data_IF_292158834703
#
_entry.id   IF_292158834703
#
_cell.length_a   1.000
_cell.length_b   1.000
_cell.length_c   1.000
_cell.angle_alpha   90.00
_cell.angle_beta   90.00
_cell.angle_gamma   90.00
#
_symmetry.space_group_name_H-M   'P 1'
#
loop_
_entity.id
_entity.type
_entity.pdbx_description
1 polymer ?
#
# COMPACT_ATOMS: atom_id res chain seq x y z
N UNK A 1 18.83 11.77 -1.89
CA UNK A 1 17.50 11.40 -1.36
C UNK A 1 17.95 10.30 -0.19
N UNK A 2 17.09 10.45 0.86
CA UNK A 2 17.14 9.25 1.58
C UNK A 2 15.32 8.28 2.35
N UNK A 3 15.70 7.16 2.33
CA UNK A 3 14.13 7.03 2.53
C UNK A 3 14.11 6.58 3.98
N UNK A 4 13.13 6.92 4.91
CA UNK A 4 12.44 5.73 6.46
C UNK A 4 11.88 5.17 5.85
N UNK A 5 11.75 3.80 6.39
CA UNK A 5 10.89 2.60 5.43
C UNK A 5 10.69 1.51 6.86
N UNK A 6 9.44 0.51 6.42
CA UNK A 6 9.68 -0.44 7.52
C UNK A 6 9.09 -1.35 6.47
N UNK A 7 9.89 -2.13 5.79
CA UNK A 7 9.87 -3.27 4.72
C UNK A 7 9.02 -4.38 5.02
N UNK A 8 8.12 -4.86 6.20
CA UNK A 8 6.72 -5.78 6.63
C UNK A 8 5.66 -5.11 6.08
N UNK A 9 5.46 -3.68 6.60
CA UNK A 9 4.55 -2.67 5.98
C UNK A 9 3.70 -2.90 5.07
N UNK A 10 2.91 -2.99 5.26
CA UNK A 10 1.66 -2.63 3.72
C UNK A 10 2.14 -1.93 2.73
N UNK A 11 2.27 -0.14 3.56
CA UNK A 11 2.42 1.23 2.71
C UNK A 11 3.75 1.05 2.30
N UNK A 12 5.01 0.11 3.02
CA UNK A 12 6.36 0.58 2.59
C UNK A 12 6.76 -0.32 1.72
N UNK A 13 6.11 -1.50 1.46
CA UNK A 13 5.87 -2.89 0.43
C UNK A 13 5.43 -2.28 -0.61
N UNK A 14 4.42 -1.50 -0.92
CA UNK A 14 3.94 -0.41 -2.21
C UNK A 14 5.22 -0.05 -2.64
N UNK A 15 6.07 0.79 -2.03
CA UNK A 15 6.97 1.33 -2.11
C UNK A 15 8.28 0.59 -2.33
N UNK A 16 8.44 -0.25 -2.12
CA UNK A 16 9.62 -1.48 -1.91
C UNK A 16 9.51 -2.16 -3.47
N UNK A 17 8.41 -2.51 -3.92
CA UNK A 17 7.89 -3.30 -5.10
C UNK A 17 8.03 -2.24 -6.31
N UNK A 18 8.01 -0.89 -6.48
CA UNK A 18 7.79 0.23 -7.23
C UNK A 18 9.10 0.17 -7.29
N UNK A 19 9.75 0.65 -6.43
CA UNK A 19 11.46 0.88 -6.83
C UNK A 19 12.15 -0.69 -7.11
N UNK A 20 11.56 -1.34 -6.94
CA UNK A 20 12.35 -2.91 -7.57
C UNK A 20 12.04 -3.27 -9.42
N UNK A 21 11.12 -2.65 -9.31
CA UNK A 21 10.67 -2.68 -10.83
C UNK A 21 10.99 -2.01 -11.56
N UNK A 22 11.58 -0.53 -11.12
CA UNK A 22 12.20 0.61 -11.25
C UNK A 22 13.64 0.44 -11.61
N UNK A 23 14.37 -0.55 -11.02
CA UNK A 23 15.79 -1.07 -10.57
C UNK A 23 16.26 0.49 -10.04
N UNK A 24 15.33 1.06 -8.96
CA UNK A 24 16.23 1.80 -8.25
C UNK A 24 16.19 1.14 -6.41
N UNK A 25 17.80 1.79 -6.34
CA UNK A 25 17.87 1.17 -4.52
C UNK A 25 18.20 3.37 -3.84
N UNK A 26 17.53 3.20 -3.06
CA UNK A 26 18.23 4.33 -1.81
C UNK A 26 18.52 4.04 -0.35
N UNK A 27 19.88 4.92 0.05
CA UNK A 27 20.24 5.11 1.45
C UNK A 27 19.03 4.74 2.00
N UNK A 28 18.42 3.88 2.93
CA UNK A 28 17.69 3.72 3.27
C UNK A 28 17.54 3.40 5.48
N UNK A 29 16.47 3.30 6.31
CA UNK A 29 16.63 3.51 7.23
C UNK A 29 15.25 2.90 7.66
N UNK A 30 15.59 1.64 7.98
CA UNK A 30 14.29 0.92 8.94
C UNK A 30 13.95 1.53 10.12
N UNK A 31 12.32 1.67 9.90
CA UNK A 31 11.74 2.25 11.24
C UNK A 31 11.48 1.27 11.99
N UNK A 32 11.49 0.39 13.31
CA UNK A 32 11.21 -0.33 13.77
C UNK A 32 9.24 -0.09 14.69
N UNK A 33 8.54 -0.47 13.64
CA UNK A 33 7.43 -0.49 14.29
C UNK A 33 6.69 -0.71 15.56
N UNK A 34 7.48 -2.51 15.78
CA UNK A 34 6.90 -2.99 16.69
C UNK A 34 7.53 -2.14 17.94
N UNK A 35 9.05 -1.66 18.36
CA UNK A 35 9.49 -0.96 19.04
C UNK A 35 8.87 0.48 19.01
N UNK A 36 7.84 0.73 18.23
CA UNK A 36 7.09 2.08 18.36
C UNK A 36 8.19 3.22 17.68
N UNK A 37 9.00 3.60 17.30
CA UNK A 37 10.45 3.84 16.94
C UNK A 37 9.87 5.23 16.15
N UNK A 38 8.48 5.29 15.13
CA UNK A 38 7.89 5.66 14.55
C UNK A 38 7.23 7.12 15.41
N UNK A 39 7.08 6.80 16.54
CA UNK A 39 6.40 8.08 17.78
C UNK A 39 7.45 8.48 18.41
N UNK A 40 8.63 7.96 18.59
CA UNK A 40 9.87 8.93 19.37
C UNK A 40 9.93 10.42 18.88
N UNK A 41 10.49 11.02 19.26
CA UNK A 41 10.79 12.51 19.14
C UNK A 41 11.82 12.67 17.92
N UNK A 42 12.92 11.78 17.80
CA UNK A 42 13.73 12.13 16.99
C UNK A 42 13.44 11.16 15.69
N UNK A 43 11.93 10.14 15.59
CA UNK A 43 11.90 10.33 14.02
C UNK A 43 10.51 11.16 13.75
N UNK A 44 10.02 11.85 14.97
CA UNK A 44 8.61 12.43 14.77
C UNK A 44 9.28 14.05 13.93
N UNK A 45 10.71 14.43 14.66
CA UNK A 45 11.55 15.48 13.60
C UNK A 45 11.74 15.67 12.35
N UNK A 46 11.65 14.45 11.82
CA UNK A 46 11.47 13.86 10.48
C UNK A 46 10.42 13.78 10.33
N UNK A 47 9.36 13.56 10.66
CA UNK A 47 7.84 12.71 9.99
C UNK A 47 7.17 13.40 11.11
N UNK A 48 6.63 14.21 11.25
CA UNK A 48 5.21 14.61 12.67
C UNK A 48 4.32 13.59 12.88
N UNK A 49 3.90 12.95 11.22
CA UNK A 49 2.51 12.29 11.28
C UNK A 49 2.90 10.84 11.64
N UNK A 50 4.06 10.26 11.97
CA UNK A 50 4.69 9.32 13.04
C UNK A 50 4.23 8.04 11.83
N UNK A 51 4.59 8.20 10.66
CA UNK A 51 4.23 6.99 9.64
C UNK A 51 5.04 6.56 8.60
N UNK A 52 5.16 5.58 8.17
CA UNK A 52 6.20 5.01 7.07
C UNK A 52 5.42 5.07 5.61
N UNK A 53 6.19 4.58 4.22
CA UNK A 53 7.49 5.21 4.34
C UNK A 53 7.08 6.96 4.30
N UNK A 54 8.78 7.31 4.57
CA UNK A 54 8.65 9.01 4.61
C UNK A 54 10.48 9.37 3.56
N UNK A 55 10.13 9.89 2.34
CA UNK A 55 11.26 10.01 1.69
C UNK A 55 11.65 11.44 2.12
N UNK A 56 12.99 11.57 2.08
CA UNK A 56 13.27 13.05 2.03
C UNK A 56 14.25 13.26 1.75
N UNK A 57 13.84 14.02 0.93
CA UNK A 57 14.55 14.53 -0.65
C UNK A 57 16.07 15.43 -0.48
N UNK A 58 16.63 15.65 -1.75
CA UNK A 58 18.25 16.62 -1.55
C UNK A 58 18.44 17.84 -1.05
N UNK A 59 17.04 18.45 -0.85
CA UNK A 59 16.92 19.79 -1.06
C UNK A 59 16.21 20.03 -0.03
N UNK A 60 15.91 18.90 1.18
CA UNK A 60 15.37 18.62 2.72
C UNK A 60 13.95 17.96 2.76
N UNK A 61 13.19 18.76 1.69
CA UNK A 61 11.76 18.17 1.78
C UNK A 61 11.28 16.81 2.06
N UNK A 62 10.18 16.70 2.67
CA UNK A 62 9.83 15.28 2.79
C UNK A 62 8.36 14.88 2.07
N UNK A 63 8.04 13.85 1.68
CA UNK A 63 7.28 12.93 1.49
C UNK A 63 7.07 12.20 2.08
N UNK A 64 5.30 12.06 2.28
CA UNK A 64 4.94 10.96 3.90
C UNK A 64 4.01 10.15 2.64
N UNK A 65 3.51 10.01 1.43
CA UNK A 65 2.55 9.08 1.30
C UNK A 65 3.19 8.39 -0.10
N UNK A 66 2.68 7.18 -0.14
CA UNK A 66 3.27 6.47 -0.93
C UNK A 66 2.66 6.63 -2.60
N UNK A 67 1.89 7.30 -2.90
CA UNK A 67 1.77 7.74 -4.27
C UNK A 67 2.63 8.93 -4.70
N UNK A 68 2.68 9.41 -3.56
CA UNK A 68 3.46 10.97 -3.94
C UNK A 68 4.57 10.49 -4.05
N UNK A 69 5.37 9.80 -3.33
CA UNK A 69 6.77 9.33 -2.97
C UNK A 69 6.86 8.77 -4.69
N UNK A 70 6.14 7.99 -5.16
CA UNK A 70 6.18 6.76 -6.35
C UNK A 70 6.10 8.07 -7.23
N UNK A 71 5.00 9.17 -7.44
CA UNK A 71 4.92 10.14 -8.60
C UNK A 71 5.93 10.59 -8.89
N UNK A 72 7.11 11.22 -7.60
CA UNK A 72 8.24 11.94 -7.63
C UNK A 72 9.38 11.14 -8.42
N UNK A 73 9.01 9.56 -7.74
CA UNK A 73 10.31 8.79 -8.41
C UNK A 73 10.00 8.38 -9.93
N UNK A 74 8.87 8.40 -10.13
CA UNK A 74 8.74 8.07 -11.36
C UNK A 74 9.23 9.43 -12.69
N UNK A 75 8.43 10.63 -11.58
CA UNK A 75 9.19 11.61 -12.57
C UNK A 75 10.53 11.82 -13.28
N UNK A 76 11.07 11.77 -12.01
CA UNK A 76 13.09 11.53 -12.32
C UNK A 76 13.74 10.34 -12.61
N UNK A 77 12.81 9.24 -12.88
CA UNK A 77 13.25 7.72 -13.57
C UNK A 77 12.05 7.23 -14.39
N UNK A 78 11.92 7.64 -15.76
CA UNK A 78 10.09 7.68 -16.62
C UNK A 78 10.59 6.93 -17.87
N UNK A 79 11.42 5.83 -17.47
CA UNK A 79 12.19 4.62 -18.82
C UNK A 79 11.22 3.49 -18.13
N UNK A 80 10.58 3.70 -17.12
CA UNK A 80 9.69 2.26 -16.86
C UNK A 80 8.17 2.70 -16.14
N UNK A 81 7.29 3.30 -17.41
CA UNK A 81 6.53 3.82 -16.40
C UNK A 81 5.15 3.05 -15.80
N UNK A 82 5.28 2.93 -14.60
CA UNK A 82 4.81 2.44 -13.61
C UNK A 82 3.68 3.41 -13.16
N UNK A 83 3.18 4.09 -13.36
CA UNK A 83 2.42 5.41 -13.33
C UNK A 83 1.41 5.47 -14.41
N UNK A 84 1.79 4.81 -15.55
CA UNK A 84 0.47 4.37 -16.64
C UNK A 84 1.66 5.74 -18.02
N UNK A 85 1.86 5.20 -18.95
CA UNK A 85 2.19 6.00 -20.05
C UNK A 85 1.58 6.96 -20.69
N UNK A 86 0.15 6.83 -20.85
CA UNK A 86 -0.70 7.69 -21.26
C UNK A 86 -1.43 8.82 -20.70
N UNK A 87 -1.51 9.91 -20.60
CA UNK A 87 -2.87 10.67 -19.92
C UNK A 87 -3.80 9.59 -19.09
N UNK A 88 -4.65 8.88 -19.94
CA UNK A 88 -5.77 8.33 -19.64
C UNK A 88 -4.85 6.84 -18.59
N UNK A 89 -4.00 6.51 -19.00
CA UNK A 89 -3.82 5.49 -17.91
C UNK A 89 -2.87 6.19 -16.67
N UNK A 90 -2.25 7.11 -16.80
CA UNK A 90 -1.85 7.65 -15.53
C UNK A 90 -3.35 8.45 -14.88
N UNK A 91 -4.19 8.80 -15.04
CA UNK A 91 -5.63 9.12 -14.98
C UNK A 91 -6.07 7.26 -14.00
N UNK A 92 -6.35 7.02 -14.85
CA UNK A 92 -6.31 4.80 -14.40
C UNK A 92 -5.87 4.70 -13.31
N UNK A 93 -4.31 4.18 -13.01
CA UNK A 93 -3.18 4.08 -12.10
C UNK A 93 -4.00 4.98 -10.70
N UNK A 94 -3.91 6.32 -11.17
CA UNK A 94 -4.27 7.15 -9.86
C UNK A 94 -5.76 6.53 -8.99
N UNK A 95 -6.77 6.25 -10.26
CA UNK A 95 -8.20 5.95 -9.63
C UNK A 95 -8.07 4.62 -9.19
N UNK A 96 -7.50 3.93 -9.39
CA UNK A 96 -7.19 2.46 -9.01
C UNK A 96 -6.14 2.46 -7.45
N UNK A 97 -5.42 3.50 -7.56
CA UNK A 97 -4.70 3.09 -6.25
C UNK A 97 -5.71 3.95 -5.05
N UNK A 98 -6.25 4.90 -5.54
CA UNK A 98 -7.75 5.56 -4.27
C UNK A 98 -8.69 4.78 -4.41
N UNK A 99 -9.18 3.91 -5.37
CA UNK A 99 -10.17 2.46 -5.12
C UNK A 99 -9.89 1.81 -4.01
N UNK A 100 -8.49 1.12 -4.23
CA UNK A 100 -7.72 0.20 -3.39
C UNK A 100 -7.94 0.16 -2.07
N UNK A 101 -7.07 1.51 -1.60
CA UNK A 101 -6.63 2.64 -0.76
C UNK A 101 -8.13 2.91 0.21
N UNK A 102 -8.84 3.39 0.20
CA UNK A 102 -9.90 3.81 0.48
C UNK A 102 -11.33 2.27 0.40
N UNK A 103 -11.00 1.38 -0.07
CA UNK A 103 -12.03 -0.14 -0.31
C UNK A 103 -11.50 -0.76 0.65
N UNK A 104 -10.12 -1.29 0.25
CA UNK A 104 -9.86 -2.55 0.78
C UNK A 104 -8.54 -2.66 1.97
N UNK A 105 -7.58 -1.55 1.78
CA UNK A 105 -6.17 -1.45 2.04
C UNK A 105 -7.04 -0.85 3.73
N UNK A 106 -7.64 0.06 3.71
CA UNK A 106 -8.64 0.83 4.74
C UNK A 106 -9.25 -0.20 5.69
N UNK A 107 -9.83 -1.20 4.80
CA UNK A 107 -11.27 -1.74 5.79
C UNK A 107 -10.23 -3.33 6.42
N UNK A 108 -8.69 -3.61 5.75
CA UNK A 108 -7.85 -4.24 6.32
C UNK A 108 -7.54 -3.95 7.36
N UNK A 109 -6.88 -2.32 7.33
CA UNK A 109 -6.35 -1.77 8.64
C UNK A 109 -7.62 -1.34 9.85
N UNK A 110 -8.91 -1.26 9.50
CA UNK A 110 -9.73 -1.42 10.42
C UNK A 110 -9.94 -2.63 11.30
N UNK A 111 -9.38 -3.62 10.49
CA UNK A 111 -10.23 -4.98 11.50
C UNK A 111 -8.75 -5.11 12.16
N UNK A 112 -7.47 -4.46 11.63
CA UNK A 112 -6.49 -5.12 12.61
C UNK A 112 -6.47 -4.44 13.39
N UNK A 113 -6.64 -2.90 12.97
CA UNK A 113 -6.03 -2.04 14.10
C UNK A 113 -7.34 -1.89 15.42
N UNK A 114 -8.38 -2.43 14.96
CA UNK A 114 -9.92 -2.35 15.80
C UNK A 114 -9.94 -4.09 16.60
N UNK A 115 -9.08 -5.06 15.76
CA UNK A 115 -9.45 -5.97 16.10
C UNK A 115 -8.43 -6.59 17.16
N UNK A 116 -7.12 -6.24 17.06
CA UNK A 116 -5.95 -6.69 17.54
C UNK A 116 -5.60 -5.97 18.68
N UNK A 117 -5.22 -6.67 19.75
CA UNK A 117 -4.91 -5.69 20.86
C UNK A 117 -3.68 -5.67 21.12
N UNK A 118 -3.18 -5.68 20.42
CA UNK A 118 -1.61 -5.02 20.01
C UNK A 118 -1.87 -3.50 19.71
N UNK A 119 -2.61 -3.01 19.18
CA UNK A 119 -3.13 -1.41 18.82
C UNK A 119 -3.94 -1.05 19.45
N UNK A 120 -4.31 -0.95 20.97
CA UNK A 120 -5.29 -1.02 21.83
C UNK A 120 -4.27 0.48 21.81
N UNK A 121 -5.45 1.79 21.92
CA UNK A 121 -5.09 3.28 22.08
C UNK A 121 -4.16 3.83 21.04
N UNK A 122 -4.24 2.50 20.03
CA UNK A 122 -3.27 3.15 18.35
C UNK A 122 -4.21 2.87 17.07
N UNK A 123 -5.36 2.91 17.60
CA UNK A 123 -6.78 2.26 16.54
C UNK A 123 -6.50 2.88 15.11
N UNK A 124 -6.12 4.14 14.83
CA UNK A 124 -5.38 4.94 13.47
C UNK A 124 -3.69 4.98 13.64
N UNK A 125 -3.00 5.17 12.40
CA UNK A 125 -1.52 5.27 12.28
C UNK A 125 -1.36 6.99 12.87
N UNK A 126 -0.35 6.71 13.55
CA UNK A 126 0.29 8.41 13.48
C UNK A 126 -0.19 8.48 14.97
N UNK A 127 0.36 9.82 15.22
CA UNK A 127 0.33 10.30 17.29
C UNK A 127 -0.75 9.66 17.86
N UNK A 128 -2.16 10.21 17.10
CA UNK A 128 -3.25 10.17 18.49
C UNK A 128 -3.37 8.67 19.19
N UNK A 129 -3.49 8.78 20.69
CA UNK A 129 -4.28 7.78 21.25
C UNK A 129 -5.54 7.82 20.93
N UNK A 130 -6.29 6.98 20.43
CA UNK A 130 -7.45 6.46 19.97
C UNK A 130 -7.60 5.23 20.03
N UNK A 131 -9.14 5.24 20.79
CA UNK A 131 -9.70 3.48 21.15
C UNK A 131 -10.14 3.06 20.31
N UNK A 132 -10.16 2.00 20.61
CA UNK A 132 -10.52 0.59 19.45
C UNK A 132 -12.09 0.70 19.38
N UNK A 133 -12.78 0.07 18.07
CA UNK A 133 -14.10 0.55 17.83
C UNK A 133 -14.45 -1.10 17.23
N UNK A 134 -14.43 -2.29 17.68
CA UNK A 134 -15.25 -3.27 17.81
C UNK A 134 -16.27 -3.41 16.40
N UNK A 135 -17.06 -2.47 16.17
CA UNK A 135 -18.42 -2.76 15.33
C UNK A 135 -17.54 -2.42 13.26
N UNK A 136 -16.22 -1.84 13.64
CA UNK A 136 -15.22 -1.68 12.47
C UNK A 136 -14.92 -3.03 12.15
N UNK A 137 -14.65 -4.03 12.91
CA UNK A 137 -13.87 -5.37 12.90
C UNK A 137 -15.14 -5.56 11.61
N UNK A 138 -16.09 -5.98 11.98
CA UNK A 138 -17.51 -6.82 11.30
C UNK A 138 -17.58 -5.32 9.75
N UNK A 139 -17.65 -4.18 10.14
CA UNK A 139 -17.71 -3.66 8.67
C UNK A 139 -16.59 -4.05 7.73
N UNK A 140 -15.38 -3.98 8.18
CA UNK A 140 -14.39 -4.29 7.56
C UNK A 140 -14.32 -5.54 6.78
N UNK A 141 -14.92 -6.62 7.51
CA UNK A 141 -14.89 -7.76 6.70
C UNK A 141 -15.73 -8.28 5.78
N UNK A 142 -17.02 -7.14 5.68
CA UNK A 142 -18.19 -7.07 4.74
C UNK A 142 -17.86 -5.91 3.64
N UNK A 143 -17.17 -5.41 3.85
CA UNK A 143 -16.10 -4.32 2.72
C UNK A 143 -15.13 -5.37 1.78
N UNK A 144 -14.36 -6.17 2.99
CA UNK A 144 -13.46 -7.10 1.87
C UNK A 144 -14.19 -8.35 1.38
N UNK A 145 -14.86 -8.38 1.78
CA UNK A 145 -15.68 -9.62 1.05
C UNK A 145 -16.11 -9.28 -0.01
N UNK A 146 -17.32 -7.78 -0.29
CA UNK A 146 -17.58 -7.37 -1.30
C UNK A 146 -16.53 -6.48 -2.70
N UNK A 147 -15.44 -6.51 -2.09
CA UNK A 147 -14.32 -6.09 -2.62
C UNK A 147 -13.57 -7.12 -4.08
N UNK A 148 -13.86 -8.41 -2.84
CA UNK A 148 -13.24 -9.46 -3.87
C UNK A 148 -14.18 -9.72 -5.28
N UNK A 149 -15.49 -9.46 -5.30
CA UNK A 149 -16.25 -9.79 -6.43
C UNK A 149 -16.16 -8.25 -7.16
N UNK A 150 -15.83 -7.66 -7.10
CA UNK A 150 -15.56 -5.88 -7.46
C UNK A 150 -14.37 -5.95 -8.48
N UNK A 151 -13.30 -6.44 -7.70
CA UNK A 151 -11.96 -7.05 -8.28
C UNK A 151 -12.17 -7.80 -9.28
N UNK A 152 -12.40 -9.18 -8.88
CA UNK A 152 -12.76 -10.28 -9.73
C UNK A 152 -13.44 -10.14 -10.90
N UNK A 153 -14.24 -9.05 -11.52
CA UNK A 153 -15.08 -8.50 -12.08
C UNK A 153 -13.98 -7.71 -13.05
N UNK A 154 -13.49 -6.50 -12.23
CA UNK A 154 -12.60 -5.67 -13.19
C UNK A 154 -11.65 -6.20 -13.94
N UNK A 155 -10.97 -7.32 -13.41
CA UNK A 155 -9.82 -8.02 -14.07
C UNK A 155 -10.36 -9.43 -15.29
N UNK A 156 -11.70 -9.09 -15.46
CA UNK A 156 -12.43 -10.37 -16.14
C UNK A 156 -11.94 -9.95 -17.80
N UNK A 157 -11.20 -10.55 -18.19
CA UNK A 157 -10.52 -10.52 -19.83
C UNK A 157 -8.94 -9.39 -19.63
N UNK A 158 -8.20 -9.09 -18.77
CA UNK A 158 -7.57 -8.63 -18.30
C UNK A 158 -6.06 -9.49 -17.82
N UNK A 159 -4.80 -8.60 -18.27
CA UNK A 159 -3.84 -9.34 -16.59
C UNK A 159 -3.67 -8.08 -16.06
N UNK A 160 -3.60 -6.90 -16.21
CA UNK A 160 -3.22 -6.09 -15.42
C UNK A 160 -5.03 -4.73 -15.24
N UNK A 161 -4.73 -4.05 -13.73
CA UNK A 161 -5.48 -3.29 -14.30
C UNK A 161 -5.67 -2.26 -15.15
N UNK A 162 -4.89 -1.55 -15.47
CA UNK A 162 -4.57 -0.73 -16.17
C UNK A 162 -3.30 -1.16 -17.37
N UNK A 163 -3.86 -0.52 -18.60
CA UNK A 163 -2.71 -1.21 -19.78
C UNK A 163 -2.56 -2.64 -20.02
N UNK A 164 -1.35 -2.65 -20.49
CA UNK A 164 -0.98 -4.27 -20.68
C UNK A 164 0.56 -4.26 -20.02
N UNK A 165 0.75 -3.92 -18.90
CA UNK A 165 1.66 -4.29 -18.27
C UNK A 165 1.35 -3.46 -16.93
N UNK A 166 2.43 -4.07 -15.80
CA UNK A 166 2.51 -3.81 -14.51
C UNK A 166 2.37 -2.76 -14.26
N UNK A 167 1.92 -1.73 -13.11
CA UNK A 167 1.20 -0.78 -13.19
C UNK A 167 1.43 -0.42 -11.37
N UNK A 168 1.28 0.47 -10.55
CA UNK A 168 1.20 0.91 -9.21
C UNK A 168 0.15 0.60 -8.83
N UNK A 169 -0.88 0.24 -9.84
CA UNK A 169 -2.35 0.00 -9.30
C UNK A 169 -2.24 -1.66 -8.91
N UNK A 170 -1.82 -2.52 -9.93
CA UNK A 170 -1.48 -4.02 -10.10
C UNK A 170 -0.26 -4.15 -8.18
N UNK A 171 0.57 -3.49 -8.09
CA UNK A 171 1.00 -3.73 -6.57
C UNK A 171 0.17 -3.15 -5.48
N UNK A 172 -0.25 -2.09 -5.56
CA UNK A 172 -1.93 -1.83 -4.76
C UNK A 172 -2.05 -2.46 -4.17
N UNK A 173 -2.94 -3.82 -5.30
CA UNK A 173 -3.67 -4.84 -5.29
C UNK A 173 -3.27 -5.81 -4.91
N UNK A 174 -1.94 -6.35 -5.61
CA UNK A 174 -1.06 -7.26 -4.89
C UNK A 174 -0.31 -7.31 -3.41
N UNK A 175 -0.53 -5.85 -2.61
CA UNK A 175 -0.22 -5.61 -1.57
C UNK A 175 -1.36 -5.54 -0.37
N UNK A 176 -2.69 -5.22 -0.86
CA UNK A 176 -3.89 -5.05 -0.29
C UNK A 176 -4.20 -6.68 0.18
N UNK A 177 -4.10 -8.02 -0.93
CA UNK A 177 -4.92 -9.04 -0.77
C UNK A 177 -3.58 -9.59 0.26
N UNK A 178 -2.37 -9.43 -0.14
CA UNK A 178 -1.54 -10.13 1.14
C UNK A 178 -1.78 -9.58 2.58
N UNK A 179 -1.97 -8.17 2.60
CA UNK A 179 -2.47 -7.88 4.05
C UNK A 179 -3.92 -8.43 4.44
N UNK A 180 -4.65 -8.54 3.41
CA UNK A 180 -5.82 -9.24 3.65
C UNK A 180 -5.59 -10.45 4.65
N UNK A 181 -4.61 -10.85 4.42
CA UNK A 181 -4.25 -12.23 5.25
C UNK A 181 -3.89 -11.98 6.52
N UNK A 182 -3.57 -11.05 7.27
CA UNK A 182 -3.25 -10.36 8.43
C UNK A 182 -4.55 -11.17 8.54
N UNK A 183 -5.19 -10.47 8.80
CA UNK A 183 -6.55 -10.65 9.22
C UNK A 183 -7.55 -11.98 8.98
N UNK A 184 -7.06 -12.81 8.48
CA UNK A 184 -7.77 -13.89 7.81
C UNK A 184 -8.22 -13.72 6.94
N UNK A 185 -8.41 -12.84 6.09
CA UNK A 185 -9.63 -12.58 5.08
C UNK A 185 -8.69 -13.22 3.90
N UNK A 186 -8.87 -14.20 3.02
CA UNK A 186 -8.19 -14.57 1.88
C UNK A 186 -9.23 -14.03 0.58
N UNK A 187 -8.46 -14.13 -0.40
CA UNK A 187 -9.55 -13.68 -2.20
C UNK A 187 -10.13 -15.53 -1.84
N UNK A 188 -11.18 -15.47 -2.24
CA UNK A 188 -12.20 -16.56 -2.41
C UNK A 188 -11.53 -17.97 -3.38
N UNK A 189 -11.43 -18.64 -3.38
CA UNK A 189 -11.15 -19.84 -4.93
C UNK A 189 -12.58 -19.56 -6.06
N UNK A 190 -13.43 -19.24 -5.82
CA UNK A 190 -14.55 -19.07 -7.09
C UNK A 190 -13.90 -17.18 -7.54
N UNK A 191 -12.61 -16.51 -7.10
CA UNK A 191 -12.15 -15.33 -7.76
C UNK A 191 -10.86 -15.75 -8.81
N UNK A 192 -11.51 -16.48 -9.30
CA UNK A 192 -10.20 -17.19 -10.59
C UNK A 192 -9.42 -16.08 -11.31
N UNK A 193 -10.13 -14.69 -11.30
CA UNK A 193 -9.20 -13.62 -12.27
C UNK A 193 -8.43 -13.20 -11.16
N UNK A 194 -8.88 -12.85 -9.84
CA UNK A 194 -7.98 -12.15 -8.80
C UNK A 194 -6.91 -13.29 -8.29
N UNK A 195 -7.03 -14.39 -8.47
CA UNK A 195 -6.23 -16.05 -8.26
C UNK A 195 -4.89 -15.81 -9.61
N UNK A 196 -5.58 -15.64 -10.72
CA UNK A 196 -4.12 -15.38 -11.58
C UNK A 196 -4.08 -14.40 -11.35
N UNK A 197 -4.25 -12.89 -11.60
CA UNK A 197 -3.69 -12.15 -11.22
C UNK A 197 -2.56 -11.59 -10.36
N UNK A 198 -2.92 -12.55 -8.94
CA UNK A 198 -1.77 -12.37 -7.83
C UNK A 198 -1.15 -13.34 -8.50
N UNK A 199 -1.03 -14.42 -8.84
CA UNK A 199 0.24 -14.96 -9.21
C UNK A 199 1.01 -15.21 -10.21
N UNK A 200 0.20 -14.05 -11.47
CA UNK A 200 1.31 -13.13 -12.30
C UNK A 200 2.18 -12.04 -11.65
N UNK A 201 1.40 -11.26 -10.86
CA UNK A 201 2.21 -9.74 -10.14
C UNK A 201 2.86 -10.53 -9.70
N UNK A 202 2.95 -11.41 -8.53
CA UNK A 202 4.20 -12.25 -7.99
C UNK A 202 5.30 -12.46 -8.84
N UNK A 203 4.98 -13.34 -9.78
CA UNK A 203 6.38 -13.74 -10.74
C UNK A 203 7.11 -12.37 -11.28
N UNK A 204 6.64 -11.22 -10.92
CA UNK A 204 7.10 -10.12 -11.71
C UNK A 204 8.43 -9.10 -10.15
N UNK A 205 7.45 -9.74 -8.98
CA UNK A 205 8.15 -9.17 -8.18
C UNK A 205 8.80 -10.27 -7.20
N UNK A 206 9.09 -10.89 -7.73
CA UNK A 206 10.14 -12.23 -6.76
C UNK A 206 11.17 -12.36 -7.93
#
# INVERSE_FOLDING_TARGET
MHLYNYDPAPNPQRLVYFMKLKGLELPTTQIDLGALEQLKPEYQAINASGTVPCLVIDSGEQLTEVIAICQYLELLHPDTPLMGATALEKAQVLEWDHKIFTTLLSAVADMLRNGNPAFEGRALPGPLNLAQIPALVERGQVRIQHCWDVLNTALEGKDFLVGNSVTLADIDLYVAMNFAGWVRERVPETASNLLAFRDRVKALLD
#
